data_IF_729874956680
#
_entry.id   IF_729874956680
#
_cell.length_a   1.000
_cell.length_b   1.000
_cell.length_c   1.000
_cell.angle_alpha   90.00
_cell.angle_beta   90.00
_cell.angle_gamma   90.00
#
_symmetry.space_group_name_H-M   'P 1'
#
loop_
_entity.id
_entity.type
_entity.pdbx_description
1 polymer ?
#
# COMPACT_ATOMS: atom_id res chain seq x y z
N UNK A 1 -9.91 12.01 7.12
CA UNK A 1 -8.67 12.08 6.50
C UNK A 1 -7.27 12.44 7.16
N UNK A 2 -6.26 12.50 7.15
CA UNK A 2 -4.93 12.35 8.21
C UNK A 2 -3.75 12.52 7.02
N UNK A 3 -3.22 13.73 7.16
CA UNK A 3 -1.75 13.87 6.45
C UNK A 3 -0.58 13.38 7.30
N UNK A 4 0.15 13.02 6.59
CA UNK A 4 0.82 12.05 7.34
C UNK A 4 2.42 12.48 7.13
N UNK A 5 2.49 13.23 5.91
CA UNK A 5 4.10 14.47 5.96
C UNK A 5 3.43 14.91 4.51
N UNK A 6 4.05 16.02 4.00
CA UNK A 6 3.82 17.50 3.41
C UNK A 6 3.00 16.33 1.79
N UNK A 7 1.50 16.99 1.63
CA UNK A 7 0.96 16.27 0.47
C UNK A 7 0.44 14.40 0.60
N UNK A 8 1.21 13.46 1.52
CA UNK A 8 1.03 12.93 1.69
C UNK A 8 -0.51 12.24 2.74
N UNK A 9 -1.77 11.65 2.27
CA UNK A 9 -2.73 11.40 3.06
C UNK A 9 -2.97 10.07 3.04
N UNK A 10 -3.77 9.65 4.21
CA UNK A 10 -4.66 8.79 4.38
C UNK A 10 -5.79 8.38 4.89
N UNK A 11 -6.57 8.00 4.04
CA UNK A 11 -8.21 7.50 5.32
C UNK A 11 -8.22 6.29 5.44
N UNK A 12 -9.37 6.11 5.94
CA UNK A 12 -10.02 4.36 5.83
C UNK A 12 -11.50 4.09 5.63
N UNK A 13 -11.71 3.03 4.96
CA UNK A 13 -13.04 2.32 4.37
C UNK A 13 -13.34 1.57 4.78
N UNK A 14 -14.11 0.96 4.85
CA UNK A 14 -14.79 -0.20 5.12
C UNK A 14 -14.44 -1.21 3.40
N UNK A 15 -14.18 -2.54 3.80
CA UNK A 15 -13.99 -3.25 2.79
C UNK A 15 -15.21 -4.12 2.48
N UNK A 16 -15.73 -3.91 0.72
CA UNK A 16 -17.07 -3.83 0.75
C UNK A 16 -17.41 -5.75 1.08
N UNK A 17 -16.11 -6.28 0.47
CA UNK A 17 -16.59 -8.13 0.55
C UNK A 17 -16.00 -8.52 1.83
N UNK A 18 -15.92 -7.55 2.82
CA UNK A 18 -15.43 -8.60 4.30
C UNK A 18 -16.90 -8.91 5.05
N UNK A 19 -16.61 -10.21 5.18
CA UNK A 19 -17.42 -11.25 5.57
C UNK A 19 -17.18 -11.73 7.08
N UNK A 20 -16.22 -11.03 7.87
CA UNK A 20 -16.00 -11.63 8.93
C UNK A 20 -14.43 -12.54 8.92
N UNK A 21 -13.73 -11.98 8.30
CA UNK A 21 -12.47 -12.51 8.08
C UNK A 21 -11.38 -12.50 9.58
N UNK A 22 -10.86 -13.92 9.98
CA UNK A 22 -10.79 -13.52 11.47
C UNK A 22 -9.07 -13.27 11.47
N UNK A 23 -8.54 -12.75 9.58
CA UNK A 23 -6.87 -12.54 9.95
C UNK A 23 -7.33 -10.58 10.13
N UNK A 24 -8.09 -10.05 9.28
CA UNK A 24 -7.73 -8.58 9.69
C UNK A 24 -9.18 -8.60 9.98
N UNK A 25 -9.67 -7.07 9.75
CA UNK A 25 -10.42 -6.17 10.60
C UNK A 25 -11.39 -5.68 9.15
N UNK A 26 -12.72 -5.15 9.12
CA UNK A 26 -13.31 -4.69 7.89
C UNK A 26 -13.00 -3.18 7.52
N UNK A 27 -12.14 -2.63 7.97
CA UNK A 27 -11.54 -1.21 7.88
C UNK A 27 -10.10 -1.40 7.09
N UNK A 28 -9.74 -1.10 5.61
CA UNK A 28 -8.83 -0.86 5.16
C UNK A 28 -8.19 0.60 4.70
N UNK A 29 -7.32 0.88 4.63
CA UNK A 29 -6.52 1.82 4.49
C UNK A 29 -6.44 2.23 2.79
N UNK A 30 -6.37 3.40 2.48
CA UNK A 30 -5.96 3.82 1.14
C UNK A 30 -5.00 5.26 1.00
N UNK A 31 -4.05 5.81 0.28
CA UNK A 31 -3.41 7.02 0.54
C UNK A 31 -3.83 7.67 -0.61
N UNK A 32 -3.52 8.70 -0.58
CA UNK A 32 -3.55 9.80 -1.70
C UNK A 32 -1.85 10.96 -1.74
N UNK A 33 -1.25 11.21 -2.45
CA UNK A 33 -0.33 11.95 -2.77
C UNK A 33 -0.88 13.62 -3.71
N UNK A 34 -0.45 14.07 -3.00
CA UNK A 34 -0.68 15.54 -3.70
C UNK A 34 0.39 16.05 -4.80
N UNK A 35 0.62 15.98 -5.85
CA UNK A 35 1.74 16.24 -6.75
C UNK A 35 1.36 17.74 -7.17
N UNK A 36 2.35 18.50 -8.18
CA UNK A 36 2.09 19.41 -9.24
C UNK A 36 1.18 19.14 -10.69
N UNK A 37 1.41 17.59 -10.43
CA UNK A 37 0.02 17.12 -11.94
C UNK A 37 -0.96 16.83 -11.31
N UNK A 38 -1.55 16.47 -9.90
CA UNK A 38 -2.67 16.56 -9.57
C UNK A 38 -2.18 15.51 -8.11
N UNK A 39 -3.47 14.15 -8.42
CA UNK A 39 -3.57 13.90 -7.13
C UNK A 39 -3.46 12.30 -7.33
N UNK A 40 -2.34 11.64 -7.05
CA UNK A 40 -2.30 9.96 -7.15
C UNK A 40 -2.78 9.49 -6.01
N UNK A 41 -4.13 8.63 -6.69
CA UNK A 41 -4.56 7.87 -5.37
C UNK A 41 -4.21 6.02 -5.50
N UNK A 42 -3.67 5.61 -3.86
CA UNK A 42 -3.07 4.32 -3.74
C UNK A 42 -4.48 3.20 -3.05
N UNK A 43 -4.70 2.24 -3.88
CA UNK A 43 -5.75 1.72 -3.43
C UNK A 43 -6.98 2.14 -3.00
N UNK A 44 -7.74 3.00 -3.77
CA UNK A 44 -8.76 3.94 -3.30
C UNK A 44 -9.83 3.18 -2.80
N UNK A 45 -10.87 3.25 -1.83
CA UNK A 45 -11.86 3.20 -1.38
C UNK A 45 -12.28 4.07 -0.21
N UNK A 46 -13.84 4.39 -0.52
CA UNK A 46 -14.81 5.75 0.25
C UNK A 46 -14.17 6.72 -0.12
N UNK A 47 -13.23 7.13 -1.21
CA UNK A 47 -12.61 8.57 -1.37
C UNK A 47 -12.94 9.69 -0.89
N UNK A 48 -12.37 10.77 -0.05
CA UNK A 48 -13.46 12.01 0.42
C UNK A 48 -13.09 12.69 -0.84
N UNK A 49 -14.31 13.54 -1.24
CA UNK A 49 -14.59 14.34 -2.49
C UNK A 49 -13.76 15.40 -2.38
N UNK A 50 -12.86 16.33 -1.27
CA UNK A 50 -12.08 17.00 -1.72
C UNK A 50 -10.93 16.50 -2.16
N UNK A 51 -10.22 15.15 -2.47
CA UNK A 51 -9.46 14.63 -3.37
C UNK A 51 -9.76 14.67 -4.78
N UNK A 52 -11.03 14.68 -5.05
CA UNK A 52 -11.68 14.42 -6.39
C UNK A 52 -11.94 16.13 -7.27
N UNK A 53 -12.11 17.11 -6.40
CA UNK A 53 -12.68 18.49 -6.59
C UNK A 53 -11.79 19.40 -7.63
N UNK A 54 -11.92 19.95 -8.71
CA UNK A 54 -11.17 20.54 -9.69
C UNK A 54 -9.37 20.31 -9.61
N UNK A 55 -9.19 18.96 -9.89
CA UNK A 55 -8.00 18.30 -9.83
C UNK A 55 -7.96 16.85 -10.74
N UNK A 56 -6.86 17.41 -11.24
CA UNK A 56 -6.63 15.42 -12.57
C UNK A 56 -6.10 14.24 -11.26
N UNK A 57 -7.30 13.53 -11.41
CA UNK A 57 -6.78 12.46 -10.37
C UNK A 57 -6.07 10.98 -11.28
N UNK A 58 -5.12 10.45 -10.64
CA UNK A 58 -4.35 8.92 -11.14
C UNK A 58 -4.70 7.89 -10.09
N UNK A 59 -4.83 6.88 -10.45
CA UNK A 59 -5.26 5.20 -9.74
C UNK A 59 -4.12 4.91 -9.87
N UNK A 60 -3.15 4.55 -8.58
CA UNK A 60 -2.02 3.42 -8.72
C UNK A 60 -2.29 2.36 -7.70
N UNK A 61 -2.52 1.01 -8.21
CA UNK A 61 -3.12 -0.15 -7.34
C UNK A 61 -1.53 -1.15 -7.02
N UNK A 62 -1.38 -1.27 -6.08
CA UNK A 62 -0.74 -2.37 -5.38
C UNK A 62 -0.75 -3.65 -5.81
N UNK A 63 -1.98 -4.28 -6.35
CA UNK A 63 -2.72 -5.41 -6.67
C UNK A 63 -4.37 -5.43 -7.43
N UNK A 64 -4.28 -6.03 -8.40
CA UNK A 64 -5.49 -5.80 -9.19
C UNK A 64 -5.99 -6.44 -7.97
N UNK A 65 -6.71 -6.87 -7.26
CA UNK A 65 -8.01 -7.65 -6.25
C UNK A 65 -7.99 -6.22 -5.06
N UNK A 66 -7.09 -5.07 -5.65
CA UNK A 66 -7.53 -3.80 -4.86
C UNK A 66 -8.03 -2.67 -5.64
N UNK A 67 -8.69 -3.31 -6.47
CA UNK A 67 -9.68 -2.12 -7.73
C UNK A 67 -10.30 -1.55 -7.13
N UNK A 68 -11.23 -2.00 -5.80
CA UNK A 68 -12.15 -1.79 -4.48
C UNK A 68 -13.01 -0.67 -5.29
N UNK A 69 -12.65 0.62 -4.99
CA UNK A 69 -13.68 1.97 -6.02
C UNK A 69 -13.25 2.11 -7.34
N UNK A 70 -11.64 2.19 -7.43
CA UNK A 70 -10.97 2.62 -8.41
C UNK A 70 -11.79 2.54 -9.80
N UNK A 71 -12.23 1.71 -10.24
CA UNK A 71 -13.42 1.44 -11.64
C UNK A 71 -14.26 2.59 -11.83
N UNK A 72 -14.69 2.72 -10.07
CA UNK A 72 -16.09 3.75 -10.20
C UNK A 72 -15.88 5.35 -9.91
N UNK A 73 -14.66 5.80 -9.96
CA UNK A 73 -13.86 7.00 -9.79
C UNK A 73 -13.87 7.55 -10.82
N UNK A 74 -14.15 7.03 -12.24
CA UNK A 74 -13.63 7.53 -13.50
C UNK A 74 -12.40 8.07 -13.70
N UNK A 75 -11.26 7.81 -12.73
CA UNK A 75 -9.86 8.09 -13.23
C UNK A 75 -9.12 7.51 -13.66
N UNK A 76 -8.53 7.32 -14.49
CA UNK A 76 -7.31 6.33 -14.79
C UNK A 76 -6.59 5.61 -14.05
N UNK A 77 -6.24 4.22 -14.29
CA UNK A 77 -5.47 3.48 -13.53
C UNK A 77 -4.58 2.70 -13.99
N UNK A 78 -3.21 3.65 -13.39
CA UNK A 78 -2.14 3.12 -14.14
C UNK A 78 -1.47 1.71 -14.38
N UNK A 79 -1.05 1.08 -15.19
CA UNK A 79 -1.03 -0.18 -15.31
C UNK A 79 0.88 -0.16 -14.79
N UNK A 80 1.75 -0.29 -15.69
CA UNK A 80 3.48 -0.42 -15.75
C UNK A 80 4.05 0.81 -15.77
N UNK A 81 3.27 1.84 -16.74
CA UNK A 81 3.34 3.51 -16.56
C UNK A 81 3.09 4.11 -15.82
N UNK A 82 3.69 4.17 -14.76
CA UNK A 82 3.55 5.24 -13.02
C UNK A 82 3.36 6.70 -13.25
N UNK A 83 3.11 7.41 -12.17
CA UNK A 83 3.05 8.27 -12.14
C UNK A 83 4.79 8.95 -11.74
N UNK A 84 5.35 10.09 -12.28
CA UNK A 84 7.01 9.70 -12.12
C UNK A 84 7.75 10.40 -10.52
N UNK A 85 6.28 10.39 -9.91
CA UNK A 85 6.81 10.43 -8.43
C UNK A 85 6.49 8.82 -7.62
N UNK A 86 6.61 8.07 -8.12
CA UNK A 86 6.09 6.73 -7.99
C UNK A 86 7.04 5.56 -8.40
N UNK A 87 7.77 4.77 -7.67
CA UNK A 87 8.33 3.54 -8.47
C UNK A 87 8.01 2.28 -8.07
N UNK A 88 8.02 0.79 -8.78
CA UNK A 88 7.25 -0.48 -8.42
C UNK A 88 8.67 -0.61 -7.73
N UNK A 89 8.16 -1.12 -6.71
CA UNK A 89 9.42 -2.40 -6.07
C UNK A 89 8.89 -4.04 -5.72
N UNK A 90 10.01 -4.44 -5.45
CA UNK A 90 9.04 -5.85 -4.98
C UNK A 90 8.58 -6.04 -3.59
N UNK A 91 7.14 -7.04 -4.69
CA UNK A 91 5.97 -7.46 -3.42
C UNK A 91 6.04 -8.82 -3.58
N UNK A 92 5.64 -9.63 -1.82
CA UNK A 92 5.65 -11.48 -2.19
C UNK A 92 4.37 -12.14 -2.73
N UNK A 93 2.63 -11.46 -3.24
CA UNK A 93 2.52 -11.65 -4.05
C UNK A 93 2.58 -11.86 -5.17
N UNK A 94 2.19 -12.54 -6.11
CA UNK A 94 2.08 -12.55 -7.92
C UNK A 94 1.24 -11.76 -7.99
N UNK A 95 1.48 -10.70 -9.28
CA UNK A 95 0.65 -9.21 -9.59
C UNK A 95 0.23 -8.59 -8.45
N UNK A 96 0.87 -8.58 -7.09
CA UNK A 96 1.64 -7.48 -6.27
C UNK A 96 2.70 -6.31 -7.09
N UNK A 97 2.75 -5.47 -6.42
CA UNK A 97 3.73 -4.41 -6.61
C UNK A 97 3.71 -3.60 -4.97
N UNK A 98 5.12 -3.57 -4.26
CA UNK A 98 4.70 -2.22 -3.27
C UNK A 98 5.56 -0.83 -3.91
N UNK A 99 5.25 -0.28 -3.60
CA UNK A 99 5.22 1.49 -4.25
C UNK A 99 6.02 2.59 -3.60
N UNK A 100 7.15 2.98 -3.83
CA UNK A 100 8.01 3.72 -3.64
C UNK A 100 7.67 4.97 -3.86
N UNK A 101 7.75 6.25 -2.92
CA UNK A 101 7.36 7.31 -2.94
C UNK A 101 8.36 8.22 -2.49
N UNK A 102 9.48 8.57 -3.59
CA UNK A 102 10.82 9.09 -2.75
C UNK A 102 10.85 10.31 -1.77
N UNK A 103 10.24 11.37 -2.73
CA UNK A 103 10.11 12.62 -2.20
C UNK A 103 9.13 12.79 -0.52
N UNK A 104 8.56 11.76 -0.12
CA UNK A 104 8.14 11.15 1.19
C UNK A 104 9.00 10.20 1.82
N UNK A 105 10.00 10.12 1.36
CA UNK A 105 10.74 8.50 1.93
C UNK A 105 9.67 7.44 2.32
N UNK A 106 8.16 7.43 1.66
CA UNK A 106 7.38 6.64 1.45
C UNK A 106 6.99 5.09 1.10
N UNK A 107 6.81 4.30 1.62
CA UNK A 107 6.86 3.15 1.29
C UNK A 107 5.07 2.18 1.53
N UNK A 108 4.50 2.20 0.68
CA UNK A 108 2.98 1.61 -0.07
C UNK A 108 3.00 -0.30 -0.18
N UNK A 109 3.09 -0.89 1.14
CA UNK A 109 2.98 -2.30 1.06
C UNK A 109 2.21 -2.90 0.30
N UNK A 110 0.99 -2.39 0.23
CA UNK A 110 -0.20 -3.67 0.15
C UNK A 110 -0.47 -4.58 0.83
N UNK A 111 -0.58 -5.76 0.41
CA UNK A 111 -0.92 -7.39 1.50
C UNK A 111 0.58 -7.87 1.82
N UNK A 112 1.72 -7.34 1.10
CA UNK A 112 2.92 -8.03 1.78
C UNK A 112 3.90 -7.99 2.97
N UNK A 113 3.30 -6.96 3.68
CA UNK A 113 3.66 -6.49 4.39
C UNK A 113 2.22 -5.84 5.49
N UNK A 114 1.45 -7.12 6.07
CA UNK A 114 0.45 -6.49 6.57
C UNK A 114 0.42 -5.93 7.62
N UNK A 115 -0.16 -5.35 8.03
CA UNK A 115 0.38 -4.14 9.61
C UNK A 115 1.35 -3.55 10.06
N UNK A 116 2.39 -3.14 8.67
CA UNK A 116 3.54 -2.66 8.59
C UNK A 116 4.64 -4.11 9.43
N UNK A 117 3.61 -5.14 9.48
CA UNK A 117 4.93 -6.17 9.94
C UNK A 117 5.74 -7.46 9.04
N UNK A 118 5.74 -8.39 9.77
CA UNK A 118 6.06 -9.82 8.94
C UNK A 118 4.91 -10.30 8.93
N UNK A 119 4.85 -10.84 7.33
CA UNK A 119 3.33 -11.99 6.96
C UNK A 119 3.62 -12.94 8.23
N UNK A 120 1.85 -13.25 8.57
CA UNK A 120 2.03 -14.14 9.69
C UNK A 120 2.56 -15.89 8.90
N UNK A 121 2.74 -16.62 10.08
CA UNK A 121 3.16 -18.13 9.40
C UNK A 121 2.03 -18.46 8.45
N UNK A 122 0.99 -18.89 9.53
CA UNK A 122 -0.34 -18.85 8.90
C UNK A 122 -0.65 -18.84 7.24
N UNK A 123 -0.58 -17.60 6.85
CA UNK A 123 -0.60 -17.02 5.47
C UNK A 123 0.23 -17.38 4.98
N UNK A 124 1.89 -17.30 5.04
CA UNK A 124 2.78 -18.28 4.31
C UNK A 124 2.27 -19.50 3.69
N UNK A 125 1.89 -20.18 4.83
CA UNK A 125 1.28 -21.64 4.59
C UNK A 125 0.38 -22.06 4.20
N UNK A 126 -0.31 -21.05 3.59
CA UNK A 126 -1.77 -21.44 3.58
C UNK A 126 -2.00 -21.46 1.29
N UNK A 127 -3.13 -21.92 1.13
CA UNK A 127 -3.04 -22.81 -0.10
C UNK A 127 -2.54 -21.75 -1.05
N UNK A 128 -2.65 -20.29 -0.98
CA UNK A 128 -2.56 -18.95 -1.66
C UNK A 128 -1.10 -18.33 -1.92
N UNK A 129 -0.37 -18.68 -0.98
CA UNK A 129 0.97 -18.30 -0.48
C UNK A 129 1.88 -19.40 -0.82
N UNK A 130 1.87 -20.62 0.16
CA UNK A 130 2.86 -21.74 -0.06
C UNK A 130 4.24 -21.32 -0.18
N UNK A 131 4.86 -20.64 0.46
CA UNK A 131 6.35 -19.71 1.01
C UNK A 131 6.64 -20.16 2.13
N UNK A 132 7.89 -20.29 2.52
CA UNK A 132 8.59 -20.19 3.23
C UNK A 132 9.15 -19.03 3.86
N UNK A 133 9.18 -18.51 5.15
CA UNK A 133 9.73 -17.69 5.91
C UNK A 133 11.08 -17.11 5.32
N UNK A 134 11.71 -18.07 4.86
CA UNK A 134 13.03 -17.82 4.00
C UNK A 134 12.97 -16.87 2.57
N UNK A 135 12.06 -17.74 1.84
CA UNK A 135 11.75 -17.14 0.92
C UNK A 135 10.78 -16.20 0.40
N UNK A 136 9.94 -15.35 1.41
CA UNK A 136 9.22 -14.24 1.66
C UNK A 136 10.32 -12.99 1.66
N UNK A 137 11.46 -13.45 3.53
CA UNK A 137 12.26 -12.14 3.68
C UNK A 137 13.10 -12.37 2.18
N UNK A 138 13.85 -13.69 1.76
CA UNK A 138 14.56 -13.21 0.16
C UNK A 138 13.98 -12.13 -0.28
N UNK A 139 12.78 -12.20 -0.73
CA UNK A 139 11.57 -11.89 -1.83
C UNK A 139 12.10 -9.91 -1.63
N UNK A 140 11.44 -9.81 -0.38
CA UNK A 140 11.45 -8.46 0.10
C UNK A 140 12.39 -7.84 0.83
N UNK A 141 13.76 -8.39 0.46
CA UNK A 141 15.11 -8.14 0.85
C UNK A 141 15.78 -6.72 0.48
N UNK A 142 15.06 -6.73 -1.14
CA UNK A 142 16.05 -5.24 -1.25
C UNK A 142 14.92 -4.07 -0.66
N UNK A 143 13.58 -4.23 -0.44
CA UNK A 143 13.22 -3.08 0.29
C UNK A 143 13.56 -2.56 1.92
N UNK A 144 14.57 -3.08 1.79
CA UNK A 144 15.67 -2.43 3.17
C UNK A 144 16.58 -1.98 2.88
N UNK A 145 17.00 -1.50 1.80
CA UNK A 145 17.81 -1.17 1.03
C UNK A 145 17.30 0.58 0.74
N UNK A 146 16.03 0.59 0.84
CA UNK A 146 15.52 1.95 0.97
C UNK A 146 15.17 2.36 1.99
N UNK A 147 15.57 4.07 1.67
CA UNK A 147 15.14 5.54 3.43
C UNK A 147 13.97 5.46 3.83
N UNK A 148 12.95 4.39 4.10
CA UNK A 148 12.43 4.30 4.43
C UNK A 148 11.95 4.88 5.80
N UNK A 149 11.03 6.31 6.18
CA UNK A 149 10.34 6.64 7.03
C UNK A 149 9.39 6.70 7.00
N UNK A 150 8.15 6.30 6.47
CA UNK A 150 6.73 6.10 6.51
C UNK A 150 6.65 4.57 5.58
N UNK A 151 6.23 3.84 6.63
CA UNK A 151 5.58 2.48 6.01
C UNK A 151 4.15 2.02 5.79
N UNK A 152 3.44 2.16 5.04
CA UNK A 152 1.95 2.39 4.61
C UNK A 152 1.16 0.72 4.40
N UNK A 153 1.24 0.73 5.28
CA UNK A 153 0.09 -0.80 4.94
C UNK A 153 -1.31 -0.78 4.16
N UNK A 154 -2.10 -1.67 3.85
CA UNK A 154 -3.62 -1.51 3.51
C UNK A 154 -4.02 -2.40 4.57
N UNK A 155 -3.49 -3.28 5.67
CA UNK A 155 -4.44 -3.26 6.92
C UNK A 155 -3.33 -2.70 7.99
N UNK A 156 -4.31 -2.09 8.85
CA UNK A 156 -3.62 -1.47 10.39
C UNK A 156 -3.41 -0.19 9.84
N UNK A 157 -2.41 0.07 10.99
CA UNK A 157 -1.98 1.81 11.04
C UNK A 157 -0.32 2.15 10.18
N UNK A 158 -0.35 2.86 9.01
CA UNK A 158 0.83 3.59 9.21
C UNK A 158 1.93 3.73 10.29
N UNK A 159 3.15 3.38 10.36
CA UNK A 159 4.32 2.85 10.76
C UNK A 159 4.83 4.06 10.37
N UNK A 160 4.49 5.23 11.41
CA UNK A 160 5.54 6.84 10.85
C UNK A 160 6.40 7.32 12.02
N UNK A 161 6.82 5.80 13.01
CA UNK A 161 8.06 6.60 13.77
C UNK A 161 8.65 4.61 13.98
N UNK A 162 10.10 5.16 13.72
CA UNK A 162 11.09 3.92 13.25
C UNK A 162 10.32 2.65 12.37
N UNK A 163 10.05 3.45 10.88
CA UNK A 163 9.51 2.87 9.63
C UNK A 163 10.86 1.38 9.64
N UNK A 164 11.48 2.15 9.25
CA UNK A 164 13.34 1.27 8.30
C UNK A 164 13.43 0.29 9.77
N UNK A 165 13.19 0.88 10.76
CA UNK A 165 13.62 -0.80 11.75
C UNK A 165 11.94 -1.48 11.95
N UNK A 166 10.98 -1.14 11.94
CA UNK A 166 10.09 -1.80 11.75
C UNK A 166 10.36 -2.69 10.55
N UNK A 167 10.23 -1.96 9.20
CA UNK A 167 10.88 -2.94 8.39
C UNK A 167 11.75 -4.51 8.23
N UNK A 168 13.32 -3.76 8.64
CA UNK A 168 13.90 -4.59 9.14
C UNK A 168 13.32 -5.70 9.87
N UNK A 169 12.92 -6.02 11.08
CA UNK A 169 12.48 -6.46 11.98
C UNK A 169 11.37 -7.47 11.25
N UNK A 170 10.46 -6.72 10.20
CA UNK A 170 9.62 -7.48 9.87
C UNK A 170 10.40 -9.17 8.55
N UNK A 171 11.59 -8.47 8.62
CA UNK A 171 11.93 -9.35 7.51
C UNK A 171 13.46 -9.68 7.93
N UNK A 172 13.25 -9.58 8.84
CA UNK A 172 14.69 -11.06 9.60
C UNK A 172 14.59 -12.43 10.27
#
# INVERSE_FOLDING_TARGET
MQELAGGLWTWTGRHPDWTGNPHWGPEVRSYALQTDEGVILFDPISVPDELMRDTKVQVVLTAEWHDRDAKQLGAPICGDDLPKDVTAQPAFFPGERTLWIPAQNALVVGDSLPDGGAMPDAWLESEWAKATREEYNEKLRPLVDLPVELLLPTHGDPVTNDAQSALRRALS
#
